data_IF_848158326699
#
_entry.id   IF_848158326699
#
_cell.length_a   1.000
_cell.length_b   1.000
_cell.length_c   1.000
_cell.angle_alpha   90.00
_cell.angle_beta   90.00
_cell.angle_gamma   90.00
#
_symmetry.space_group_name_H-M   'P 1'
#
loop_
_entity.id
_entity.type
_entity.pdbx_description
1 polymer ?
#
# COMPACT_ATOMS: atom_id res chain seq x y z
N UNK A 1 6.73 23.21 -11.58
CA UNK A 1 5.73 21.69 -11.50
C UNK A 1 4.90 21.90 -12.84
N UNK A 2 5.38 20.80 -13.44
CA UNK A 2 4.94 20.17 -14.43
C UNK A 2 3.37 19.94 -14.06
N UNK A 3 2.39 19.64 -15.56
CA UNK A 3 1.17 19.49 -15.48
C UNK A 3 0.70 18.05 -14.77
N UNK A 4 1.98 16.69 -14.54
CA UNK A 4 1.66 15.54 -14.29
C UNK A 4 2.57 15.79 -12.60
N UNK A 5 2.80 16.79 -12.20
CA UNK A 5 3.20 16.80 -10.69
C UNK A 5 2.27 17.64 -9.77
N UNK A 6 0.94 18.05 -10.47
CA UNK A 6 -0.08 18.57 -10.06
C UNK A 6 -0.82 17.16 -10.01
N UNK A 7 -0.99 16.60 -11.10
CA UNK A 7 -1.81 14.68 -11.43
C UNK A 7 -1.44 14.48 -9.90
N UNK A 8 -0.39 14.07 -9.75
CA UNK A 8 0.49 12.99 -8.86
C UNK A 8 0.02 13.63 -7.70
N UNK A 9 0.06 15.09 -7.20
CA UNK A 9 0.32 15.67 -6.24
C UNK A 9 -1.31 15.36 -5.98
N UNK A 10 -2.39 15.86 -6.59
CA UNK A 10 -3.83 15.59 -6.02
C UNK A 10 -4.39 13.71 -5.87
N UNK A 11 -3.45 13.26 -6.68
CA UNK A 11 -3.48 11.66 -6.28
C UNK A 11 -2.96 11.16 -4.98
N UNK A 12 -2.26 11.59 -4.58
CA UNK A 12 -1.51 11.35 -3.28
C UNK A 12 -2.58 12.26 -2.24
N UNK A 13 -3.17 13.34 -2.55
CA UNK A 13 -4.00 14.19 -1.76
C UNK A 13 -5.28 13.42 -1.29
N UNK A 14 -5.70 12.86 -2.36
CA UNK A 14 -6.91 12.03 -2.33
C UNK A 14 -6.99 10.55 -1.41
N UNK A 15 -5.11 10.11 -1.91
CA UNK A 15 -5.04 8.86 -0.86
C UNK A 15 -5.28 9.06 0.43
N UNK A 16 -4.30 10.63 0.77
CA UNK A 16 -4.40 11.15 2.18
C UNK A 16 -5.77 11.45 2.54
N UNK A 17 -7.09 11.44 2.01
CA UNK A 17 -7.86 11.69 2.35
C UNK A 17 -8.47 10.59 2.78
N UNK A 18 -8.61 9.63 1.55
CA UNK A 18 -9.42 8.21 2.07
C UNK A 18 -8.40 7.02 3.25
N UNK A 19 -7.40 7.63 3.68
CA UNK A 19 -6.85 7.12 4.75
C UNK A 19 -7.45 7.62 6.09
N UNK A 20 -7.87 9.28 5.66
CA UNK A 20 -8.41 9.75 7.09
C UNK A 20 -9.49 9.27 7.25
N UNK A 21 -10.30 9.14 6.34
CA UNK A 21 -11.49 8.89 6.13
C UNK A 21 -11.49 7.50 7.15
N UNK A 22 -11.06 6.54 6.56
CA UNK A 22 -11.02 4.89 7.22
C UNK A 22 -10.91 5.38 8.53
N UNK A 23 -9.67 6.33 8.98
CA UNK A 23 -9.34 6.36 10.58
C UNK A 23 -10.53 6.89 11.14
N UNK A 24 -11.05 7.62 10.76
CA UNK A 24 -12.14 8.46 11.51
C UNK A 24 -13.24 7.86 11.80
N UNK A 25 -13.60 6.88 10.89
CA UNK A 25 -14.69 5.71 10.65
C UNK A 25 -14.09 4.25 11.90
N UNK A 26 -12.75 4.29 11.84
CA UNK A 26 -11.99 3.04 13.50
C UNK A 26 -12.10 2.36 12.62
N UNK A 27 -11.70 2.16 10.75
CA UNK A 27 -11.68 1.09 10.09
C UNK A 27 -10.04 0.82 9.54
N UNK A 28 -9.54 0.10 10.53
CA UNK A 28 -8.06 -0.10 10.21
C UNK A 28 -7.55 -0.56 8.76
N UNK A 29 -8.75 -2.12 8.48
CA UNK A 29 -8.65 -2.47 7.19
C UNK A 29 -9.05 -1.47 6.15
N UNK A 30 -9.85 -0.66 6.33
CA UNK A 30 -10.01 0.38 5.37
C UNK A 30 -8.92 1.07 5.03
N UNK A 31 -8.01 1.49 5.80
CA UNK A 31 -7.10 2.45 5.60
C UNK A 31 -5.51 1.58 4.71
N UNK A 32 -6.07 -0.25 4.72
CA UNK A 32 -4.80 -0.55 4.02
C UNK A 32 -5.69 -0.64 2.35
N UNK A 33 -6.96 -0.89 2.26
CA UNK A 33 -7.65 -0.67 1.51
C UNK A 33 -7.81 0.61 0.54
N UNK A 34 -7.35 1.57 1.40
CA UNK A 34 -7.12 2.87 0.61
C UNK A 34 -6.01 3.14 -0.57
N UNK A 35 -4.36 2.07 0.66
CA UNK A 35 -3.65 2.12 -0.32
C UNK A 35 -3.87 0.67 -1.78
N UNK A 36 -4.50 0.42 -1.70
CA UNK A 36 -4.69 -0.96 -2.35
C UNK A 36 -5.61 0.09 -3.82
N UNK A 37 -6.34 0.25 -3.24
CA UNK A 37 -7.29 1.46 -4.20
C UNK A 37 -6.70 2.39 -4.67
N UNK A 38 -5.71 2.62 -4.70
CA UNK A 38 -4.85 3.70 -5.01
C UNK A 38 -3.65 2.95 -6.01
N UNK A 39 -3.03 2.24 -5.24
CA UNK A 39 -1.74 1.38 -6.07
C UNK A 39 -2.00 0.66 -7.19
N UNK A 40 -3.54 -0.06 -6.99
CA UNK A 40 -3.67 -0.69 -8.60
C UNK A 40 -3.92 0.71 -9.96
N UNK A 41 -4.61 1.50 -9.77
CA UNK A 41 -4.61 2.41 -10.65
C UNK A 41 -3.70 2.85 -11.00
N UNK A 42 -2.30 3.37 -9.91
CA UNK A 42 -1.04 4.17 -10.10
C UNK A 42 -0.24 2.79 -10.88
N UNK A 43 0.13 1.58 -10.85
CA UNK A 43 0.71 0.20 -11.12
C UNK A 43 0.30 0.71 -13.05
N UNK A 44 -0.78 0.51 -13.29
CA UNK A 44 -1.48 0.81 -14.18
C UNK A 44 -0.82 1.38 -14.92
N UNK A 45 -0.79 2.95 -14.79
CA UNK A 45 -0.67 3.98 -15.06
C UNK A 45 0.64 4.24 -15.57
N UNK A 46 1.71 3.66 -14.67
CA UNK A 46 3.15 3.64 -14.47
C UNK A 46 3.40 2.87 -15.62
N UNK A 47 2.99 1.58 -15.99
CA UNK A 47 3.07 0.74 -16.99
C UNK A 47 2.60 1.31 -18.71
N UNK A 48 1.51 1.99 -18.57
CA UNK A 48 0.70 2.72 -19.97
C UNK A 48 1.70 3.66 -20.12
N UNK A 49 2.13 4.76 -19.42
CA UNK A 49 3.31 5.44 -19.56
C UNK A 49 4.67 5.57 -19.81
N UNK A 50 5.21 4.05 -19.54
CA UNK A 50 6.17 3.33 -19.91
C UNK A 50 5.98 3.18 -21.46
N UNK A 51 4.65 2.20 -21.79
CA UNK A 51 4.71 2.00 -23.31
C UNK A 51 4.56 3.13 -24.18
N UNK A 52 3.93 4.21 -23.78
CA UNK A 52 3.44 5.63 -24.20
C UNK A 52 5.16 6.07 -24.93
N UNK A 53 6.58 5.75 -24.15
CA UNK A 53 7.28 6.00 -24.17
C UNK A 53 7.46 7.42 -23.49
N UNK A 54 6.82 7.77 -22.34
CA UNK A 54 6.90 8.79 -21.54
C UNK A 54 8.38 9.43 -21.00
N UNK A 55 8.65 10.49 -20.60
CA UNK A 55 10.20 10.33 -20.12
C UNK A 55 10.62 9.62 -18.70
N UNK A 56 11.80 9.33 -18.87
CA UNK A 56 12.26 8.61 -17.72
C UNK A 56 12.05 9.13 -16.23
N UNK A 57 12.08 10.61 -16.16
CA UNK A 57 11.89 11.32 -14.88
C UNK A 57 10.54 11.52 -14.52
N UNK A 58 9.51 11.04 -15.44
CA UNK A 58 8.16 11.23 -14.94
C UNK A 58 7.71 9.81 -14.80
N UNK A 59 8.61 8.40 -15.14
CA UNK A 59 8.47 7.47 -14.44
C UNK A 59 8.79 7.18 -13.25
N UNK A 60 10.21 7.48 -12.99
CA UNK A 60 10.98 7.90 -11.97
C UNK A 60 10.14 8.34 -10.84
N UNK A 61 9.47 9.43 -10.99
CA UNK A 61 8.94 10.33 -9.95
C UNK A 61 7.54 9.17 -9.85
N UNK A 62 6.82 8.97 -10.53
CA UNK A 62 5.82 7.75 -10.25
C UNK A 62 5.90 6.35 -9.76
N UNK A 63 7.38 5.82 -10.16
CA UNK A 63 7.73 4.53 -9.18
C UNK A 63 8.24 4.89 -8.17
N UNK A 64 8.76 6.41 -7.64
CA UNK A 64 8.78 6.54 -6.41
C UNK A 64 7.87 7.21 -5.88
N UNK A 65 6.57 7.78 -5.58
CA UNK A 65 5.53 7.93 -5.20
C UNK A 65 4.88 6.50 -4.93
N UNK A 66 4.77 5.34 -5.73
CA UNK A 66 4.43 4.09 -6.21
C UNK A 66 5.13 3.45 -4.49
N UNK A 67 6.47 3.71 -5.01
CA UNK A 67 7.10 2.68 -3.71
C UNK A 67 7.51 3.34 -1.89
N UNK A 68 7.06 4.62 -2.29
CA UNK A 68 6.46 5.23 -0.43
C UNK A 68 5.27 4.89 0.42
N UNK A 69 4.62 4.90 -0.91
CA UNK A 69 3.10 4.13 -0.47
C UNK A 69 3.24 2.89 0.21
N UNK A 70 3.74 1.68 -1.22
CA UNK A 70 3.84 0.15 -0.46
C UNK A 70 5.26 0.41 0.76
N UNK A 71 6.29 0.93 0.37
CA UNK A 71 6.61 0.54 1.86
C UNK A 71 6.49 0.73 3.06
N UNK A 72 5.45 2.22 3.60
CA UNK A 72 4.85 2.59 4.50
C UNK A 72 3.65 1.46 4.66
N UNK A 73 3.16 0.87 3.44
CA UNK A 73 1.90 -0.07 4.02
C UNK A 73 2.56 -1.26 4.23
N UNK A 74 3.74 -1.57 3.66
CA UNK A 74 4.40 -3.29 4.01
C UNK A 74 4.57 -2.97 5.96
N UNK A 75 5.07 -1.93 6.28
CA UNK A 75 5.89 -2.20 7.52
C UNK A 75 4.45 -1.33 8.65
N UNK A 76 3.44 -0.59 8.32
CA UNK A 76 2.40 -0.80 9.10
C UNK A 76 1.38 -1.83 9.56
N UNK A 77 1.69 -2.47 8.09
CA UNK A 77 0.90 -4.34 8.45
C UNK A 77 2.06 -5.08 9.37
N UNK A 78 3.29 -4.95 9.29
CA UNK A 78 4.28 -6.04 9.82
C UNK A 78 4.34 -5.38 11.10
N UNK A 79 4.58 -4.07 11.35
CA UNK A 79 4.72 -3.64 12.57
C UNK A 79 3.07 -3.38 13.59
N UNK A 80 2.13 -3.23 12.90
CA UNK A 80 1.04 -2.87 13.82
C UNK A 80 -0.21 -3.98 13.16
N UNK A 81 -1.09 -4.11 12.13
CA UNK A 81 -1.42 -4.84 12.15
C UNK A 81 -1.69 -6.29 12.19
N UNK A 82 -0.78 -6.69 11.55
CA UNK A 82 -1.04 -8.36 11.51
C UNK A 82 -0.36 -8.87 12.73
N UNK A 83 0.00 -8.41 13.41
CA UNK A 83 0.53 -8.53 15.24
C UNK A 83 -1.01 -8.96 15.68
N UNK A 84 -2.15 -7.71 15.62
CA UNK A 84 -2.84 -7.43 16.20
C UNK A 84 -4.30 -8.11 15.70
N UNK A 85 -3.66 -8.71 14.56
CA UNK A 85 -4.74 -9.80 13.88
C UNK A 85 -4.62 -10.89 14.15
N UNK A 86 -3.40 -11.08 14.17
CA UNK A 86 -2.68 -12.37 14.95
C UNK A 86 -3.02 -12.90 16.43
N UNK A 87 -2.95 -12.11 16.92
CA UNK A 87 -3.76 -12.05 18.71
C UNK A 87 -5.16 -12.14 18.52
N UNK A 88 -5.92 -11.64 17.55
CA UNK A 88 -7.23 -11.23 18.11
C UNK A 88 -7.88 -12.30 17.44
N UNK A 89 -7.47 -13.13 16.41
CA UNK A 89 -8.22 -14.47 15.75
C UNK A 89 -7.84 -15.63 16.70
N UNK A 90 -6.34 -15.41 17.30
CA UNK A 90 -6.20 -16.83 18.12
C UNK A 90 -6.99 -16.54 19.04
N UNK A 91 -7.02 -15.40 19.79
CA UNK A 91 -8.39 -15.25 21.12
C UNK A 91 -9.81 -15.50 20.75
N UNK A 92 -9.88 -15.03 19.91
CA UNK A 92 -11.01 -16.03 18.98
C UNK A 92 -11.64 -17.41 18.89
N UNK A 93 -10.11 -18.03 19.07
CA UNK A 93 -10.51 -19.54 18.79
C UNK A 93 -10.27 -19.79 17.21
N UNK A 94 -9.81 -18.83 16.16
CA UNK A 94 -9.40 -18.98 14.79
C UNK A 94 -8.62 -18.32 14.36
N UNK A 95 -7.14 -19.19 14.47
CA UNK A 95 -5.72 -19.12 14.30
C UNK A 95 -5.61 -19.02 12.47
N UNK A 96 -5.07 -18.04 11.79
CA UNK A 96 -5.00 -17.88 10.47
C UNK A 96 -2.88 -17.62 10.41
N UNK A 97 -2.73 -18.72 9.68
CA UNK A 97 -1.35 -18.75 9.26
C UNK A 97 -0.70 -17.97 8.75
N UNK A 98 -1.79 -17.59 7.10
CA UNK A 98 -1.68 -16.64 6.58
C UNK A 98 -1.04 -15.41 7.18
N UNK A 99 -1.80 -14.69 8.02
CA UNK A 99 -1.81 -13.46 8.58
C UNK A 99 0.16 -13.20 8.72
N UNK A 100 0.38 -13.98 9.25
CA UNK A 100 2.46 -13.91 9.25
C UNK A 100 3.06 -14.16 8.23
N UNK A 101 2.14 -15.17 7.10
CA UNK A 101 2.74 -15.48 5.93
C UNK A 101 2.94 -14.47 4.85
N UNK A 102 2.12 -13.04 5.17
CA UNK A 102 2.43 -12.63 4.31
C UNK A 102 3.72 -11.22 4.37
N UNK A 103 4.76 -11.33 5.22
CA UNK A 103 5.74 -10.96 5.51
C UNK A 103 6.98 -11.20 4.34
N UNK A 104 6.32 -12.80 4.28
CA UNK A 104 7.70 -13.31 3.28
C UNK A 104 7.52 -12.63 1.72
N UNK A 105 6.31 -12.35 1.48
CA UNK A 105 6.16 -11.63 0.10
C UNK A 105 6.66 -9.97 0.36
N UNK A 106 6.82 -9.59 1.28
CA UNK A 106 6.96 -8.19 2.16
C UNK A 106 8.89 -8.06 1.50
N UNK A 107 8.93 -9.14 1.77
CA UNK A 107 10.77 -8.99 2.09
C UNK A 107 11.65 -9.16 0.40
N UNK A 108 10.48 -9.43 -0.99
CA UNK A 108 11.17 -9.14 -1.89
C UNK A 108 10.50 -8.22 -3.39
N UNK A 109 9.60 -7.22 -1.96
CA UNK A 109 9.24 -6.07 -3.19
C UNK A 109 10.45 -4.91 -2.65
N UNK A 110 11.72 -4.94 -1.86
CA UNK A 110 12.85 -4.02 -1.80
C UNK A 110 13.11 -4.41 -2.95
N UNK A 111 13.78 -5.58 -3.15
CA UNK A 111 14.67 -6.42 -4.95
C UNK A 111 13.90 -5.77 -5.92
N UNK A 112 12.84 -6.55 -5.75
CA UNK A 112 11.77 -5.97 -7.07
C UNK A 112 12.34 -4.22 -7.49
N UNK A 113 12.09 -3.57 -6.66
CA UNK A 113 11.51 -1.92 -6.59
C UNK A 113 13.26 -1.54 -7.13
N UNK A 114 14.29 -1.78 -6.44
CA UNK A 114 15.62 -1.64 -6.90
C UNK A 114 16.01 -2.20 -8.58
N UNK A 115 15.34 -2.84 -9.16
CA UNK A 115 15.54 -3.37 -10.23
C UNK A 115 14.60 -2.63 -11.41
N UNK A 116 13.51 -1.74 -11.09
CA UNK A 116 12.65 -1.31 -11.38
C UNK A 116 13.67 0.13 -11.68
N UNK A 117 14.05 0.47 -10.65
CA UNK A 117 14.60 1.91 -10.75
C UNK A 117 16.26 1.98 -11.55
N UNK A 118 16.77 0.43 -11.30
CA UNK A 118 17.94 0.06 -12.23
C UNK A 118 17.24 0.25 -13.25
N UNK A 119 16.42 -0.45 -14.09
CA UNK A 119 15.88 -0.45 -15.70
C UNK A 119 15.40 0.74 -16.06
N UNK A 120 15.13 1.65 -15.03
CA UNK A 120 14.33 3.14 -15.30
C UNK A 120 15.50 4.03 -15.26
N UNK A 121 17.02 4.08 -14.76
CA UNK A 121 18.05 4.49 -14.93
C UNK A 121 19.06 4.13 -16.42
N UNK A 122 18.92 2.88 -16.56
CA UNK A 122 19.62 2.22 -17.40
C UNK A 122 19.72 2.85 -18.77
N UNK A 123 18.08 3.33 -19.15
CA UNK A 123 17.64 3.60 -20.91
C UNK A 123 17.18 2.57 -21.20
N UNK A 124 16.97 1.36 -20.62
CA UNK A 124 16.48 0.53 -20.98
C UNK A 124 14.93 0.09 -20.93
N UNK A 125 14.85 -0.57 -21.48
CA UNK A 125 13.12 -0.81 -21.58
C UNK A 125 12.28 -1.19 -20.58
N UNK A 126 11.82 -0.14 -19.44
CA UNK A 126 11.87 -0.87 -18.06
C UNK A 126 9.96 -1.40 -17.93
N UNK A 127 9.15 -2.47 -19.29
CA UNK A 127 8.29 -2.85 -19.05
C UNK A 127 8.35 -4.08 -18.17
N UNK A 128 9.44 -4.92 -18.77
CA UNK A 128 9.90 -6.62 -18.04
C UNK A 128 9.80 -6.01 -16.31
N UNK A 129 10.16 -4.80 -15.89
CA UNK A 129 10.63 -4.77 -14.33
C UNK A 129 9.50 -4.09 -13.55
N UNK A 130 8.89 -3.28 -14.38
CA UNK A 130 7.59 -2.74 -14.16
C UNK A 130 6.44 -3.75 -14.14
N UNK A 131 6.21 -4.55 -15.06
CA UNK A 131 5.41 -6.06 -15.09
C UNK A 131 5.71 -6.93 -13.80
N UNK A 132 7.03 -7.21 -13.36
CA UNK A 132 7.06 -7.96 -12.36
C UNK A 132 7.11 -7.39 -11.35
N UNK A 133 7.29 -6.18 -10.95
CA UNK A 133 6.75 -5.59 -9.67
C UNK A 133 5.50 -5.30 -9.53
N UNK A 134 4.23 -5.03 -10.39
CA UNK A 134 3.23 -4.89 -10.63
C UNK A 134 2.42 -6.35 -10.12
N UNK A 135 3.10 -7.32 -10.41
CA UNK A 135 2.78 -8.50 -10.33
C UNK A 135 2.67 -8.91 -9.37
N UNK A 136 3.81 -8.79 -8.33
CA UNK A 136 3.96 -9.23 -7.20
C UNK A 136 3.32 -8.64 -6.00
N UNK A 137 2.83 -7.30 -6.35
CA UNK A 137 1.99 -6.38 -5.07
C UNK A 137 0.84 -7.01 -5.83
N UNK A 138 0.20 -6.81 -7.21
CA UNK A 138 -1.21 -7.06 -6.87
C UNK A 138 -1.72 -8.66 -6.61
N UNK A 139 -0.49 -9.79 -6.86
CA UNK A 139 -0.85 -10.90 -5.98
C UNK A 139 -0.44 -10.65 -4.80
N UNK A 140 0.43 -9.92 -4.19
CA UNK A 140 0.02 -9.65 -2.64
C UNK A 140 -1.11 -9.70 -1.78
N UNK A 141 -2.11 -8.35 -2.72
CA UNK A 141 -3.30 -7.47 -2.20
C UNK A 141 -3.96 -8.30 -2.60
N UNK A 142 -4.26 -9.51 -3.52
CA UNK A 142 -5.02 -10.13 -3.73
C UNK A 142 -5.26 -11.17 -2.53
N UNK A 143 -4.11 -11.58 -2.30
CA UNK A 143 -3.89 -12.34 -1.35
C UNK A 143 -4.22 -11.67 -0.02
N UNK A 144 -3.89 -10.83 0.55
CA UNK A 144 -4.08 -10.47 1.74
C UNK A 144 -6.19 -9.85 1.67
N UNK A 145 -6.56 -9.40 0.70
CA UNK A 145 -7.99 -8.83 1.05
C UNK A 145 -8.67 -10.50 1.32
N UNK A 146 -8.26 -11.24 0.09
CA UNK A 146 -8.65 -12.94 0.14
C UNK A 146 -8.82 -13.66 1.36
N UNK A 147 -7.66 -13.46 1.91
CA UNK A 147 -7.49 -14.36 3.15
C UNK A 147 -6.82 -13.89 4.54
N UNK A 148 -6.46 -12.39 4.58
CA UNK A 148 -6.13 -11.46 5.98
C UNK A 148 -7.60 -11.03 6.18
N UNK A 149 -7.39 -10.17 5.18
CA UNK A 149 -8.93 -8.96 5.40
C UNK A 149 -10.26 -9.74 5.91
N UNK A 150 -10.62 -10.69 4.93
CA UNK A 150 -12.15 -11.58 4.87
C UNK A 150 -11.64 -11.73 6.43
N UNK A 151 -10.85 -12.71 6.69
CA UNK A 151 -10.94 -12.95 8.46
C UNK A 151 -10.78 -11.94 9.11
N UNK A 152 -10.44 -10.76 9.39
CA UNK A 152 -10.10 -10.42 10.37
C UNK A 152 -11.21 -9.72 10.74
N UNK A 153 -12.47 -9.21 9.57
CA UNK A 153 -13.38 -7.80 9.63
C UNK A 153 -14.21 -8.62 10.75
N UNK A 154 -14.60 -9.24 11.37
CA UNK A 154 -15.13 -9.77 12.82
C UNK A 154 -14.96 -9.69 13.91
N UNK A 155 -13.13 -9.62 13.71
CA UNK A 155 -12.35 -9.46 14.97
C UNK A 155 -11.80 -8.15 14.85
N UNK A 156 -12.52 -7.31 14.00
CA UNK A 156 -12.02 -5.70 13.89
C UNK A 156 -13.40 -4.81 14.41
N UNK A 157 -14.26 -5.50 14.44
CA UNK A 157 -15.22 -4.59 15.14
C UNK A 157 -15.38 -3.67 16.00
N UNK A 158 -15.81 -3.16 16.50
CA UNK A 158 -16.04 -2.12 17.66
C UNK A 158 -14.65 -1.53 18.18
N UNK A 159 -14.15 -1.24 19.24
CA UNK A 159 -13.10 -1.11 20.07
C UNK A 159 -11.88 -1.45 19.06
N UNK A 160 -11.58 -2.82 19.22
CA UNK A 160 -10.68 -3.48 18.52
C UNK A 160 -10.60 -2.72 17.22
N UNK A 161 -11.19 -2.41 16.52
CA UNK A 161 -10.95 -1.72 15.30
C UNK A 161 -10.49 -0.06 15.11
N UNK A 162 -11.01 0.12 16.16
CA UNK A 162 -11.18 1.60 16.36
C UNK A 162 -9.68 1.80 16.82
N UNK A 163 -9.11 0.85 18.44
CA UNK A 163 -8.12 0.65 19.02
C UNK A 163 -6.87 0.93 17.89
N UNK A 164 -7.02 -0.25 16.80
CA UNK A 164 -6.19 -0.56 15.80
C UNK A 164 -5.93 0.81 14.77
N UNK A 165 -6.67 0.89 14.05
CA UNK A 165 -7.14 2.42 13.20
C UNK A 165 -6.20 3.59 13.76
N UNK A 166 -6.16 3.93 15.24
CA UNK A 166 -5.67 4.74 16.35
C UNK A 166 -3.92 4.51 15.83
N UNK A 167 -3.57 3.20 16.75
CA UNK A 167 -2.39 2.62 16.21
C UNK A 167 -1.99 3.07 14.44
N UNK A 168 -2.36 2.72 13.75
CA UNK A 168 -2.31 2.81 12.22
C UNK A 168 -2.03 4.16 11.63
N UNK A 169 -2.93 4.72 12.67
CA UNK A 169 -2.40 6.35 12.04
C UNK A 169 -1.44 7.23 12.55
N UNK A 170 -1.19 6.77 13.40
CA UNK A 170 0.03 7.03 14.51
C UNK A 170 1.21 6.77 13.63
N UNK A 171 1.05 5.23 13.65
CA UNK A 171 2.30 5.01 12.88
C UNK A 171 2.79 5.81 11.19
N UNK A 172 1.42 6.06 10.41
CA UNK A 172 1.31 6.48 9.30
C UNK A 172 1.64 8.33 9.07
N UNK A 173 1.69 8.37 10.46
CA UNK A 173 1.38 10.04 10.66
C UNK A 173 0.19 10.50 9.51
N UNK A 174 -1.20 9.65 10.07
CA UNK A 174 -2.20 10.32 9.70
C UNK A 174 -3.01 11.02 10.91
N UNK A 175 -2.99 12.04 10.34
CA UNK A 175 -3.32 13.16 11.33
C UNK A 175 -3.90 14.37 10.38
N UNK A 176 -5.07 14.75 11.29
CA UNK A 176 -5.89 16.23 11.05
C UNK A 176 -4.77 17.17 11.12
N UNK A 177 -4.56 17.58 9.78
CA UNK A 177 -3.33 18.87 10.01
C UNK A 177 -4.39 19.96 10.22
N UNK A 178 -3.90 20.27 11.50
CA UNK A 178 -4.44 21.93 12.26
C UNK A 178 -4.30 22.80 11.53
N UNK A 179 -5.70 23.31 10.64
CA UNK A 179 -5.67 24.82 9.81
C UNK A 179 -5.00 25.79 10.85
N UNK A 180 -4.31 25.80 10.68
CA UNK A 180 -3.74 27.49 11.52
C UNK A 180 -4.53 28.29 10.52
#
# INVERSE_FOLDING_TARGET
MTGFDAELERALADLAARRLAAYRAGDATGILMADHDWLRPALAELRSRARDGADASVLQRLAGAVWEVVDGHSRVEEEVYFPAVDRLLAEAGRPNPMVMAMAAEHDALPDRHRRLVEALAAGKDPLPAIDAFSRALLIHFDNEEDLVFEDAREALQGEEGRRLAQAMAAFLGIGEQQGG
#
